data_IF_781438657164
#
_entry.id   IF_781438657164
#
_cell.length_a   1.000
_cell.length_b   1.000
_cell.length_c   1.000
_cell.angle_alpha   90.00
_cell.angle_beta   90.00
_cell.angle_gamma   90.00
#
_symmetry.space_group_name_H-M   'P 1'
#
loop_
_entity.id
_entity.type
_entity.pdbx_description
1 polymer ?
#
# COMPACT_ATOMS: atom_id res chain seq x y z
N UNK A 1 -11.69 -5.64 -21.02
CA UNK A 1 -10.03 -4.34 -20.97
C UNK A 1 -9.08 -5.65 -21.30
N UNK A 2 -8.97 -6.79 -20.19
CA UNK A 2 -8.25 -7.50 -20.00
C UNK A 2 -7.65 -8.17 -21.47
N UNK A 3 -9.07 -8.78 -21.95
CA UNK A 3 -9.18 -9.51 -23.04
C UNK A 3 -8.50 -9.01 -24.28
N UNK A 4 -8.64 -7.67 -24.53
CA UNK A 4 -8.03 -7.18 -25.48
C UNK A 4 -6.34 -6.82 -25.49
N UNK A 5 -6.40 -6.66 -24.04
CA UNK A 5 -4.51 -7.03 -23.29
C UNK A 5 -3.95 -8.45 -24.20
N UNK A 6 -4.39 -9.42 -23.66
CA UNK A 6 -4.63 -10.60 -23.72
C UNK A 6 -4.51 -10.73 -25.58
N UNK A 7 -5.24 -10.58 -26.32
CA UNK A 7 -5.08 -10.76 -28.01
C UNK A 7 -3.83 -10.26 -28.29
N UNK A 8 -3.50 -8.82 -28.26
CA UNK A 8 -2.72 -8.30 -28.16
C UNK A 8 -1.19 -8.82 -27.97
N UNK A 9 -1.50 -9.33 -26.78
CA UNK A 9 0.27 -9.77 -26.43
C UNK A 9 0.64 -11.18 -27.14
N UNK A 10 -1.00 -12.23 -27.31
CA UNK A 10 -0.67 -13.38 -28.69
C UNK A 10 0.48 -12.71 -29.96
N UNK A 11 -0.29 -11.51 -30.64
CA UNK A 11 0.08 -11.21 -31.75
C UNK A 11 1.42 -10.32 -31.66
N UNK A 12 1.73 -9.88 -30.71
CA UNK A 12 3.07 -9.38 -30.81
C UNK A 12 4.27 -10.53 -30.07
N UNK A 13 3.72 -11.31 -30.18
CA UNK A 13 4.74 -13.29 -30.35
C UNK A 13 4.87 -13.77 -28.84
N UNK A 14 3.78 -12.87 -27.98
CA UNK A 14 4.70 -13.51 -26.44
C UNK A 14 4.00 -15.27 -26.56
N UNK A 15 4.35 -16.43 -26.02
CA UNK A 15 3.45 -17.73 -25.52
C UNK A 15 2.84 -17.24 -24.70
N UNK A 16 2.49 -16.63 -23.68
CA UNK A 16 1.50 -16.77 -22.49
C UNK A 16 1.28 -15.43 -21.58
N UNK A 17 0.28 -15.78 -21.07
CA UNK A 17 -0.27 -14.72 -20.11
C UNK A 17 -0.23 -15.22 -18.69
N UNK A 18 0.02 -14.52 -17.42
CA UNK A 18 -0.69 -14.86 -16.07
C UNK A 18 -1.16 -14.06 -15.81
N UNK A 19 -2.46 -14.62 -15.58
CA UNK A 19 -3.55 -13.82 -14.89
C UNK A 19 -3.21 -14.19 -13.08
N UNK A 20 -3.60 -12.99 -12.63
CA UNK A 20 -3.87 -12.56 -11.33
C UNK A 20 -5.00 -12.09 -10.83
N UNK A 21 -5.54 -12.36 -9.36
CA UNK A 21 -6.37 -11.58 -8.92
C UNK A 21 -7.89 -12.09 -9.09
N UNK A 22 -8.14 -13.50 -9.56
CA UNK A 22 -9.18 -14.04 -9.39
C UNK A 22 -9.54 -14.64 -8.65
N UNK A 23 -10.20 -14.12 -7.27
CA UNK A 23 -10.67 -14.55 -6.10
C UNK A 23 -11.68 -16.03 -6.23
N UNK A 24 -12.34 -15.90 -7.14
CA UNK A 24 -13.33 -16.93 -7.49
C UNK A 24 -13.40 -17.74 -8.73
N UNK A 25 -13.40 -19.09 -9.04
CA UNK A 25 -13.92 -20.08 -9.93
C UNK A 25 -14.57 -19.10 -10.95
N UNK A 26 -15.40 -18.67 -10.31
CA UNK A 26 -16.94 -18.37 -11.82
C UNK A 26 -16.27 -17.05 -12.34
N UNK A 27 -15.28 -16.14 -11.33
CA UNK A 27 -15.13 -14.98 -12.27
C UNK A 27 -13.69 -16.13 -12.96
N UNK A 28 -12.96 -16.49 -12.88
CA UNK A 28 -11.93 -17.40 -13.37
C UNK A 28 -12.22 -17.55 -14.95
N UNK A 29 -13.39 -18.11 -15.04
CA UNK A 29 -14.00 -18.69 -15.96
C UNK A 29 -14.94 -17.80 -16.77
N UNK A 30 -15.00 -16.84 -16.05
CA UNK A 30 -16.12 -15.36 -17.85
C UNK A 30 -14.68 -14.81 -17.54
N UNK A 31 -13.27 -14.72 -17.43
CA UNK A 31 -12.25 -14.04 -17.47
C UNK A 31 -11.88 -14.58 -18.97
N UNK A 32 -11.79 -16.36 -18.82
CA UNK A 32 -11.34 -17.05 -19.76
C UNK A 32 -12.16 -17.00 -20.83
N UNK A 33 -13.60 -17.12 -20.75
CA UNK A 33 -14.45 -16.90 -22.07
C UNK A 33 -14.08 -15.64 -22.76
N UNK A 34 -14.16 -14.58 -21.92
CA UNK A 34 -13.35 -13.40 -22.52
C UNK A 34 -12.59 -13.49 -23.55
N UNK A 35 -11.25 -13.73 -23.10
CA UNK A 35 -10.16 -14.00 -23.55
C UNK A 35 -10.40 -14.80 -25.01
N UNK A 36 -10.93 -15.99 -24.77
CA UNK A 36 -11.02 -16.48 -26.06
C UNK A 36 -12.27 -16.11 -26.99
N UNK A 37 -13.30 -15.28 -26.94
CA UNK A 37 -13.80 -14.57 -27.62
C UNK A 37 -13.10 -13.67 -28.37
N UNK A 38 -12.02 -12.97 -27.73
CA UNK A 38 -11.47 -11.71 -28.29
C UNK A 38 -10.49 -12.46 -29.03
N UNK A 39 -9.89 -13.63 -28.75
CA UNK A 39 -8.39 -14.40 -29.41
C UNK A 39 -9.35 -14.69 -30.65
N UNK A 40 -10.35 -14.83 -30.60
CA UNK A 40 -11.39 -15.60 -31.97
C UNK A 40 -11.56 -14.22 -32.74
N UNK A 41 -11.68 -12.79 -32.18
CA UNK A 41 -12.18 -11.82 -33.00
C UNK A 41 -10.84 -10.52 -33.77
N UNK A 42 -9.75 -11.13 -33.10
CA UNK A 42 -8.91 -10.18 -33.09
C UNK A 42 -7.44 -11.49 -33.88
N UNK A 43 -7.72 -11.56 -34.90
CA UNK A 43 -6.79 -12.41 -35.67
C UNK A 43 -5.25 -12.14 -36.19
N UNK A 44 -5.60 -10.09 -36.59
CA UNK A 44 -4.69 -9.17 -37.19
C UNK A 44 -4.04 -8.37 -36.61
N UNK A 45 -2.70 -8.07 -36.10
CA UNK A 45 -2.19 -7.00 -36.04
C UNK A 45 -2.63 -5.81 -36.55
N UNK A 46 -3.32 -5.51 -37.51
CA UNK A 46 -3.73 -3.65 -37.54
C UNK A 46 -4.89 -3.96 -36.98
N UNK A 47 -5.86 -4.91 -37.35
CA UNK A 47 -7.07 -4.84 -36.93
C UNK A 47 -7.40 -4.91 -35.49
N UNK A 48 -6.22 -5.59 -34.52
CA UNK A 48 -6.28 -5.70 -33.02
C UNK A 48 -5.51 -3.75 -32.64
N UNK A 49 -4.87 -3.28 -33.81
CA UNK A 49 -4.05 -2.19 -33.17
C UNK A 49 -5.27 -0.42 -32.94
N UNK A 50 -6.27 -0.69 -34.64
CA UNK A 50 -7.18 -0.06 -34.27
C UNK A 50 -8.26 -0.22 -33.52
N UNK A 51 -8.60 -1.13 -32.87
CA UNK A 51 -9.25 -1.52 -31.57
C UNK A 51 -8.85 -0.82 -30.85
N UNK A 52 -7.38 -1.34 -30.48
CA UNK A 52 -6.82 -1.03 -29.08
C UNK A 52 -6.62 0.90 -28.78
N UNK A 53 -6.43 1.43 -29.80
CA UNK A 53 -6.58 2.72 -30.00
C UNK A 53 -7.84 3.48 -29.87
N UNK A 54 -9.10 2.89 -30.44
CA UNK A 54 -10.44 3.59 -30.15
C UNK A 54 -10.60 3.20 -29.18
N UNK A 55 -9.98 1.97 -28.27
CA UNK A 55 -10.37 2.03 -26.49
C UNK A 55 -9.59 2.89 -26.16
N UNK A 56 -8.41 3.32 -26.36
CA UNK A 56 -7.59 4.46 -25.51
C UNK A 56 -8.42 5.60 -25.96
N UNK A 57 -8.46 6.21 -26.72
CA UNK A 57 -9.26 7.26 -27.02
C UNK A 57 -10.55 7.05 -26.08
N UNK A 58 -11.46 6.31 -25.60
CA UNK A 58 -12.54 6.17 -25.00
C UNK A 58 -11.93 6.79 -23.61
N UNK A 59 -11.07 6.32 -23.37
CA UNK A 59 -10.24 6.28 -22.04
C UNK A 59 -10.02 7.73 -21.47
N UNK A 60 -10.87 7.85 -20.59
CA UNK A 60 -10.54 8.87 -19.85
C UNK A 60 -9.25 8.82 -18.87
N UNK A 61 -7.91 8.80 -19.36
CA UNK A 61 -6.64 9.04 -18.82
C UNK A 61 -6.37 10.29 -18.16
N UNK A 62 -7.07 11.18 -18.78
CA UNK A 62 -6.88 12.24 -17.38
C UNK A 62 -7.10 11.82 -15.90
N UNK A 63 -5.75 12.29 -14.78
CA UNK A 63 -6.10 11.51 -13.88
C UNK A 63 -6.87 12.16 -13.28
N UNK A 64 -7.76 11.72 -11.86
CA UNK A 64 -8.92 12.33 -11.09
C UNK A 64 -8.40 13.33 -11.22
N UNK A 65 -9.11 14.30 -11.26
CA UNK A 65 -8.74 15.81 -10.68
C UNK A 65 -9.15 16.02 -8.82
N UNK A 66 -7.52 16.17 -8.23
CA UNK A 66 -7.76 16.50 -7.01
C UNK A 66 -7.52 15.35 -5.96
N UNK A 67 -7.08 13.86 -6.45
CA UNK A 67 -6.59 12.58 -5.79
C UNK A 67 -5.31 12.25 -6.22
N UNK A 68 -4.55 11.88 -5.47
CA UNK A 68 -3.07 11.80 -5.65
C UNK A 68 -1.75 12.16 -6.12
N UNK A 69 -1.80 13.78 -6.40
CA UNK A 69 -1.03 14.72 -6.55
C UNK A 69 0.01 15.11 -5.41
N UNK A 70 1.03 15.04 -5.70
CA UNK A 70 2.09 15.84 -4.15
C UNK A 70 2.28 17.23 -4.60
N UNK A 71 1.52 17.24 -5.44
CA UNK A 71 1.67 19.35 -6.11
C UNK A 71 0.76 19.57 -6.41
N UNK A 72 0.33 20.66 -5.45
CA UNK A 72 -0.70 21.78 -6.39
C UNK A 72 -0.88 22.16 -7.31
N UNK A 73 -1.70 21.69 -8.61
CA UNK A 73 -2.00 22.27 -9.95
C UNK A 73 -1.01 21.79 -10.72
N UNK A 74 -0.45 20.55 -10.50
CA UNK A 74 0.77 19.84 -11.16
C UNK A 74 0.15 19.81 -13.19
N UNK A 75 -1.08 19.98 -13.23
CA UNK A 75 -1.64 19.88 -14.51
C UNK A 75 -2.52 20.76 -14.76
N UNK A 76 -2.55 21.78 -13.89
CA UNK A 76 -3.51 23.13 -14.74
C UNK A 76 -2.70 23.75 -15.44
N UNK A 77 -1.66 23.85 -16.17
CA UNK A 77 -1.01 24.66 -17.14
C UNK A 77 0.52 23.42 -18.08
N UNK A 78 0.38 23.92 -19.25
CA UNK A 78 1.08 23.29 -19.87
C UNK A 78 2.38 23.63 -19.63
N UNK A 79 3.11 24.54 -19.21
CA UNK A 79 4.33 24.86 -18.19
C UNK A 79 4.25 25.50 -17.23
N UNK A 80 4.03 23.97 -16.12
CA UNK A 80 4.02 24.55 -14.90
C UNK A 80 5.16 25.65 -14.11
N UNK A 81 4.63 26.12 -13.10
CA UNK A 81 5.62 26.93 -12.45
C UNK A 81 7.39 26.21 -11.86
N UNK A 82 8.10 27.11 -12.10
CA UNK A 82 9.80 26.24 -11.27
C UNK A 82 9.71 25.83 -10.52
N UNK A 83 8.38 26.51 -9.57
CA UNK A 83 8.31 25.24 -8.00
C UNK A 83 6.91 25.40 -7.85
N UNK A 84 6.33 24.03 -7.77
CA UNK A 84 5.18 23.59 -7.88
C UNK A 84 4.95 23.78 -5.71
N UNK A 85 3.86 24.02 -5.02
CA UNK A 85 3.49 24.30 -3.81
C UNK A 85 3.10 22.60 -3.86
N UNK A 86 3.46 21.84 -2.21
CA UNK A 86 3.24 20.60 -2.35
C UNK A 86 1.71 20.82 -1.54
N UNK A 87 0.52 19.59 -2.07
CA UNK A 87 -0.37 20.30 -1.68
C UNK A 87 -0.50 19.52 0.15
N UNK A 88 -1.21 20.62 0.62
CA UNK A 88 -1.28 19.79 2.03
C UNK A 88 -2.20 18.87 2.25
N UNK A 89 -1.32 17.64 2.72
CA UNK A 89 -1.36 16.84 3.85
C UNK A 89 -2.40 16.85 4.78
N UNK A 90 -3.69 16.90 4.91
CA UNK A 90 -4.00 16.70 6.68
C UNK A 90 -4.13 14.97 6.99
N UNK A 91 -3.50 15.17 8.09
CA UNK A 91 -3.14 13.81 9.45
C UNK A 91 -4.28 13.92 9.82
N UNK A 92 -4.93 12.78 10.31
CA UNK A 92 -6.18 12.46 11.06
C UNK A 92 -5.20 12.83 12.42
N UNK A 93 -5.91 12.92 14.17
CA UNK A 93 -5.71 13.46 15.06
C UNK A 93 -5.03 12.68 15.74
N UNK A 94 -3.80 12.10 16.17
CA UNK A 94 -3.14 11.64 17.45
C UNK A 94 -4.25 11.35 18.65
N UNK A 95 -5.00 10.24 18.84
CA UNK A 95 -5.45 9.98 19.67
C UNK A 95 -4.95 10.03 21.16
N UNK A 96 -4.82 10.15 22.17
CA UNK A 96 -4.85 10.43 23.84
C UNK A 96 -4.17 8.82 23.80
N UNK A 97 -5.02 8.07 24.01
CA UNK A 97 -4.55 7.01 23.72
C UNK A 97 -3.47 5.54 23.27
N UNK A 98 -3.37 6.76 21.95
CA UNK A 98 -2.22 6.27 21.02
C UNK A 98 -0.44 7.24 21.82
N UNK A 99 -0.83 8.55 22.37
CA UNK A 99 -0.07 9.39 22.79
C UNK A 99 0.51 8.62 24.30
N UNK A 100 0.00 8.10 25.03
CA UNK A 100 -0.27 7.41 26.63
C UNK A 100 0.30 5.96 26.08
N UNK A 101 0.04 5.16 25.14
CA UNK A 101 0.55 3.84 24.69
C UNK A 101 2.58 3.75 24.39
N UNK A 102 2.00 4.74 23.28
CA UNK A 102 3.69 5.54 23.36
C UNK A 102 4.64 5.68 24.53
N UNK A 103 4.26 6.89 25.27
CA UNK A 103 4.73 7.58 26.52
C UNK A 103 5.24 6.15 27.09
N UNK A 104 4.20 5.52 27.73
CA UNK A 104 4.07 4.03 28.46
C UNK A 104 5.36 2.97 27.96
N UNK A 105 5.07 2.80 26.48
CA UNK A 105 6.16 1.93 25.84
C UNK A 105 7.66 2.61 25.97
N UNK A 106 7.89 3.73 25.65
CA UNK A 106 9.36 4.64 25.83
C UNK A 106 9.67 4.44 27.33
N UNK A 107 9.00 4.37 28.26
CA UNK A 107 9.36 3.85 29.97
C UNK A 107 9.66 2.06 30.10
N UNK A 108 8.34 1.45 29.76
CA UNK A 108 8.35 -0.06 29.79
C UNK A 108 9.28 -0.62 28.79
N UNK A 109 9.30 -0.50 27.75
CA UNK A 109 10.19 -1.53 26.47
C UNK A 109 10.59 -0.02 25.61
N UNK A 110 11.58 0.49 26.15
CA UNK A 110 12.72 1.39 25.26
C UNK A 110 13.52 0.77 25.01
N UNK A 111 14.47 -0.17 25.82
CA UNK A 111 15.45 -1.14 25.27
C UNK A 111 14.95 -2.51 24.23
N UNK A 112 13.72 -2.55 24.17
CA UNK A 112 13.29 -3.90 23.89
C UNK A 112 13.82 -4.80 22.67
N UNK A 113 14.49 -3.48 22.15
CA UNK A 113 15.47 -4.40 20.88
C UNK A 113 16.59 -4.92 21.15
N UNK A 114 17.43 -4.94 21.94
CA UNK A 114 18.29 -4.92 22.99
C UNK A 114 17.93 -6.36 23.47
N UNK A 115 16.92 -7.00 23.92
CA UNK A 115 16.17 -7.89 25.13
C UNK A 115 15.83 -8.98 24.38
N UNK A 116 15.92 -9.99 24.59
CA UNK A 116 15.14 -11.04 24.14
C UNK A 116 13.60 -11.03 23.69
N UNK A 117 13.58 -11.05 22.46
CA UNK A 117 11.74 -10.95 22.40
C UNK A 117 10.90 -11.10 23.27
N UNK A 118 11.61 -12.58 23.99
CA UNK A 118 10.41 -13.37 25.33
C UNK A 118 10.01 -12.10 26.37
N UNK A 119 11.42 -11.42 26.20
CA UNK A 119 11.23 -10.37 27.69
C UNK A 119 9.92 -9.53 27.71
N UNK A 120 9.60 -9.53 29.08
CA UNK A 120 8.46 -8.45 28.77
C UNK A 120 6.97 -8.69 28.03
N UNK A 121 7.04 -10.16 27.55
CA UNK A 121 6.20 -10.57 26.33
C UNK A 121 4.58 -10.09 26.77
N UNK A 122 4.26 -10.33 28.16
CA UNK A 122 2.98 -10.34 28.26
C UNK A 122 2.57 -8.52 28.19
N UNK A 123 3.46 -8.05 28.97
CA UNK A 123 3.51 -6.55 28.80
C UNK A 123 3.26 -5.91 27.56
N UNK A 124 4.07 -6.74 25.91
CA UNK A 124 4.07 -6.42 25.07
C UNK A 124 3.05 -6.54 24.22
N UNK A 125 2.37 -7.93 24.62
CA UNK A 125 1.41 -8.57 24.52
C UNK A 125 0.28 -8.09 24.59
N UNK A 126 -0.45 -7.20 25.80
CA UNK A 126 -1.46 -6.56 26.64
C UNK A 126 -1.35 -5.46 25.93
N UNK A 127 -0.51 -4.39 26.01
CA UNK A 127 -0.07 -2.42 25.47
C UNK A 127 -0.46 -2.76 24.58
N UNK A 128 0.56 -3.64 23.29
CA UNK A 128 0.80 -3.05 22.04
C UNK A 128 0.03 -4.52 21.05
N UNK A 129 -0.45 -5.41 21.30
CA UNK A 129 -1.07 -6.78 20.75
C UNK A 129 0.30 -7.39 19.93
N UNK A 130 1.20 -7.61 20.52
CA UNK A 130 2.38 -8.05 20.23
C UNK A 130 2.05 -9.92 19.82
N UNK A 131 2.58 -10.05 18.74
CA UNK A 131 2.29 -11.38 18.18
C UNK A 131 3.39 -12.52 18.48
N UNK A 132 4.61 -12.01 18.97
CA UNK A 132 5.79 -13.20 19.35
C UNK A 132 6.68 -12.96 17.64
N UNK A 133 7.83 -11.78 17.70
CA UNK A 133 8.46 -12.31 16.33
C UNK A 133 10.00 -12.35 17.36
N UNK A 134 10.80 -12.87 16.70
CA UNK A 134 12.03 -13.46 16.88
C UNK A 134 12.86 -12.37 17.60
N UNK A 135 13.27 -11.07 16.77
CA UNK A 135 13.37 -9.49 17.80
C UNK A 135 12.50 -8.87 17.68
N UNK A 136 12.46 -8.36 18.69
CA UNK A 136 11.54 -7.18 19.20
C UNK A 136 11.92 -5.97 18.46
N UNK A 137 10.95 -5.12 17.85
CA UNK A 137 11.02 -4.14 16.94
C UNK A 137 10.22 -2.95 17.36
N UNK A 138 9.42 -2.72 18.25
CA UNK A 138 8.90 -2.04 19.14
C UNK A 138 9.09 -0.50 18.91
N UNK A 139 10.59 -0.17 19.95
CA UNK A 139 10.77 0.45 20.29
C UNK A 139 11.34 1.56 18.85
N UNK A 140 11.88 1.00 17.51
CA UNK A 140 11.39 1.48 15.98
C UNK A 140 10.88 2.16 15.35
N UNK A 141 9.29 1.19 16.14
CA UNK A 141 8.14 1.19 15.31
C UNK A 141 7.24 2.35 16.08
N UNK A 142 7.70 3.24 17.09
CA UNK A 142 6.93 3.75 17.94
C UNK A 142 5.95 2.70 18.80
N UNK A 143 6.37 2.04 19.55
CA UNK A 143 5.41 0.88 20.11
C UNK A 143 4.00 0.21 19.39
N UNK A 144 4.22 0.26 18.22
CA UNK A 144 3.50 -0.42 17.02
C UNK A 144 3.87 -1.15 17.05
N UNK A 145 3.25 -2.56 17.17
CA UNK A 145 3.71 -3.71 16.65
C UNK A 145 3.75 -4.07 15.29
N UNK A 146 5.17 -4.42 14.55
CA UNK A 146 4.76 -4.97 13.49
C UNK A 146 3.68 -5.95 12.68
N UNK A 147 4.15 -6.97 14.20
CA UNK A 147 3.37 -8.41 13.52
C UNK A 147 1.89 -8.26 14.02
N UNK A 148 1.14 -6.95 13.93
CA UNK A 148 -0.19 -7.09 14.10
C UNK A 148 -0.48 -6.66 12.44
N UNK A 149 0.51 -6.31 11.31
CA UNK A 149 -0.09 -6.69 10.26
C UNK A 149 0.23 -7.44 9.76
N UNK A 150 -0.74 -8.15 8.92
CA UNK A 150 -0.99 -9.32 7.99
C UNK A 150 0.09 -9.98 7.05
N UNK A 151 1.03 -8.92 6.70
CA UNK A 151 1.82 -9.33 6.02
C UNK A 151 3.82 -8.64 7.13
N UNK A 152 3.40 -8.80 8.40
CA UNK A 152 4.78 -8.52 9.00
C UNK A 152 5.39 -7.30 9.11
N UNK A 153 5.10 -6.09 8.06
CA UNK A 153 5.92 -4.70 7.62
C UNK A 153 5.76 -3.68 8.75
N UNK A 154 7.04 -3.85 8.26
CA UNK A 154 7.61 -2.57 9.41
C UNK A 154 8.12 -1.05 9.09
N UNK A 155 8.67 -0.99 7.14
CA UNK A 155 8.96 0.67 6.52
C UNK A 155 7.11 0.70 5.56
N UNK A 156 6.84 1.73 5.74
CA UNK A 156 5.61 1.69 5.03
C UNK A 156 4.82 1.48 4.85
N UNK A 157 3.71 1.99 3.69
CA UNK A 157 2.45 1.10 3.84
C UNK A 157 2.69 0.06 2.65
N UNK A 158 1.94 -0.80 3.05
CA UNK A 158 2.01 -2.00 1.79
C UNK A 158 1.46 -1.77 -0.04
N UNK A 159 1.07 -0.17 -0.14
CA UNK A 159 1.13 0.11 -1.48
C UNK A 159 -0.38 -0.51 -1.62
N UNK A 160 -1.31 -1.41 -1.52
CA UNK A 160 -2.50 -1.75 -1.14
C UNK A 160 -3.48 -1.25 0.02
N UNK A 161 -3.25 -0.37 0.63
CA UNK A 161 -3.82 0.43 1.65
C UNK A 161 -4.75 1.16 0.98
N UNK A 162 -6.07 0.85 1.41
CA UNK A 162 -7.11 2.28 1.14
C UNK A 162 -7.13 3.07 1.02
N UNK A 163 -8.27 3.96 0.32
CA UNK A 163 -7.88 5.48 0.26
C UNK A 163 -8.45 5.91 2.05
N UNK A 164 -9.27 5.39 2.57
CA UNK A 164 -9.56 5.37 4.22
C UNK A 164 -8.56 5.33 4.95
N UNK A 165 -7.16 4.70 4.66
CA UNK A 165 -6.32 4.48 5.67
C UNK A 165 -6.46 3.08 6.33
N UNK A 166 -6.98 2.14 6.14
CA UNK A 166 -7.55 0.73 6.27
C UNK A 166 -6.74 0.09 5.90
N UNK A 167 -6.75 -1.23 6.38
CA UNK A 167 -5.73 -3.06 6.25
C UNK A 167 -6.33 -3.45 4.97
N UNK A 168 -6.09 -3.73 3.62
CA UNK A 168 -6.62 -4.29 2.80
C UNK A 168 -7.39 -5.54 2.91
N UNK A 169 -6.57 -6.65 4.03
CA UNK A 169 -7.24 -7.66 4.34
C UNK A 169 -8.10 -7.92 5.42
N UNK A 170 -8.13 -6.35 6.43
CA UNK A 170 -9.52 -6.23 7.13
C UNK A 170 -9.49 -4.85 7.46
N UNK A 171 -10.94 -4.48 6.98
CA UNK A 171 -11.49 -2.68 6.61
C UNK A 171 -11.83 -2.69 8.20
N UNK A 172 -11.64 -3.46 9.12
CA UNK A 172 -12.19 -2.95 10.59
C UNK A 172 -10.79 -2.21 11.32
N UNK A 173 -9.75 -2.50 10.50
CA UNK A 173 -8.27 -2.32 11.04
C UNK A 173 -7.79 -0.98 10.81
N UNK A 174 -7.11 -0.51 10.78
CA UNK A 174 -6.48 1.08 10.20
C UNK A 174 -4.93 0.50 10.29
N UNK A 175 -4.09 0.90 9.00
CA UNK A 175 -2.84 0.19 8.71
C UNK A 175 -2.05 0.73 10.33
N UNK A 176 -1.04 -0.43 10.09
CA UNK A 176 -0.11 0.49 11.35
C UNK A 176 0.90 1.74 11.01
N UNK A 177 1.05 1.47 9.85
CA UNK A 177 2.22 2.68 9.39
C UNK A 177 1.14 4.28 9.34
N UNK A 178 -0.58 4.30 8.71
CA UNK A 178 -1.02 5.19 9.26
C UNK A 178 -1.06 5.83 10.72
N UNK A 179 -0.75 4.91 11.30
CA UNK A 179 -1.08 4.55 12.52
C UNK A 179 0.65 5.56 13.00
N UNK A 180 1.81 5.31 12.76
CA UNK A 180 3.06 5.57 12.96
C UNK A 180 3.58 7.02 12.14
N UNK A 181 2.44 7.37 11.18
CA UNK A 181 2.57 8.48 10.65
C UNK A 181 2.42 9.52 11.11
N UNK A 182 0.68 8.91 12.02
CA UNK A 182 0.06 10.07 12.43
C UNK A 182 1.19 10.56 14.26
N UNK A 183 1.48 9.35 14.99
CA UNK A 183 2.52 9.53 15.74
C UNK A 183 3.59 10.80 15.23
N UNK A 184 4.31 10.35 14.70
CA UNK A 184 5.42 11.26 13.88
C UNK A 184 4.87 12.57 13.83
N UNK A 185 4.16 12.54 12.84
CA UNK A 185 3.20 13.91 12.60
C UNK A 185 3.23 14.87 14.38
N UNK A 186 2.91 14.13 15.02
CA UNK A 186 2.68 14.72 16.25
C UNK A 186 3.75 14.98 17.38
N UNK A 187 4.93 13.82 17.00
CA UNK A 187 6.25 14.18 17.52
C UNK A 187 6.99 15.32 16.65
N UNK A 188 6.31 15.26 16.07
CA UNK A 188 7.32 16.38 14.72
C UNK A 188 9.14 15.50 14.50
N UNK A 189 8.87 13.92 14.17
CA UNK A 189 9.62 13.69 14.12
C UNK A 189 10.32 12.63 12.86
N UNK A 190 9.77 13.07 11.79
CA UNK A 190 10.20 12.47 10.53
C UNK A 190 10.98 11.50 10.39
N UNK A 191 12.54 12.44 10.23
CA UNK A 191 13.51 11.70 9.72
C UNK A 191 13.46 10.49 10.27
N UNK A 192 13.09 9.64 11.20
CA UNK A 192 13.09 8.40 11.80
C UNK A 192 12.46 7.47 11.10
N UNK A 193 10.81 7.76 9.91
CA UNK A 193 10.29 7.63 9.22
C UNK A 193 11.09 6.97 7.42
N UNK A 194 12.15 8.42 7.25
CA UNK A 194 12.94 8.86 5.97
C UNK A 194 14.03 8.05 5.64
N UNK A 195 14.49 8.25 6.98
CA UNK A 195 16.07 7.25 6.76
C UNK A 195 16.08 6.31 7.81
N UNK A 196 15.25 5.59 8.69
CA UNK A 196 15.12 4.34 9.82
C UNK A 196 14.48 3.82 8.81
N UNK A 197 15.48 2.39 8.63
CA UNK A 197 15.44 1.08 8.22
C UNK A 197 14.99 0.46 8.86
N UNK A 198 13.58 -0.18 9.42
CA UNK A 198 13.34 -1.41 10.66
C UNK A 198 13.46 -2.65 9.78
N UNK A 199 14.37 -3.74 10.21
CA UNK A 199 14.75 -4.36 9.39
C UNK A 199 13.43 -5.69 9.64
N UNK A 200 12.93 -6.28 8.20
CA UNK A 200 11.81 -6.91 8.17
C UNK A 200 11.97 -8.20 8.99
N UNK A 201 10.55 -8.97 9.65
CA UNK A 201 11.17 -9.55 10.65
C UNK A 201 11.10 -11.09 10.10
N UNK A 202 12.10 -11.83 9.95
CA UNK A 202 12.34 -13.46 9.69
C UNK A 202 11.44 -13.92 10.84
N UNK A 203 9.98 -14.79 10.79
CA UNK A 203 9.00 -15.81 11.05
C UNK A 203 10.06 -16.57 11.35
#
# INVERSE_FOLDING_TARGET
QLQLYAAGVRLLGYSGIQLAGADSPEKLEMLLDKIDEALLEFKDFNAWCSAFRQYYERLDMAPYPHRFYLFENLLSSALPPDTLPFAEADFDSCSGKELFLYRLGKVLCGHAEELPASEKRLTKKLLFGCKNCNRCRLPQTFYICPETCPIHRANGPCGEIRVDGTCPFDHQQECIFMRQLRLVNKLRCYPALEEGVVPDGAL
#
